data_IF_861288734497
#
_entry.id   IF_861288734497
#
_cell.length_a   1.000
_cell.length_b   1.000
_cell.length_c   1.000
_cell.angle_alpha   90.00
_cell.angle_beta   90.00
_cell.angle_gamma   90.00
#
_symmetry.space_group_name_H-M   'P 1'
#
loop_
_entity.id
_entity.type
_entity.pdbx_description
1 polymer ?
#
# COMPACT_ATOMS: atom_id res chain seq x y z
N UNK A 1 -11.06 19.46 -6.72
CA UNK A 1 -11.53 20.14 -6.69
C UNK A 1 -12.04 20.23 -5.16
N UNK A 2 -12.13 21.52 -4.56
CA UNK A 2 -12.66 21.41 -3.06
C UNK A 2 -13.98 21.55 -3.38
N UNK A 3 -14.78 21.20 -1.69
CA UNK A 3 -16.00 21.65 -1.96
C UNK A 3 -16.34 23.07 -0.98
N UNK A 4 -17.61 23.34 -0.66
CA UNK A 4 -17.85 24.93 -0.16
C UNK A 4 -17.25 24.92 1.32
N UNK A 5 -17.04 24.10 2.07
CA UNK A 5 -15.92 23.65 3.16
C UNK A 5 -14.79 23.59 3.78
N UNK A 6 -14.13 23.42 2.29
CA UNK A 6 -12.57 23.60 2.02
C UNK A 6 -12.17 22.38 1.74
N UNK A 7 -12.81 21.11 2.11
CA UNK A 7 -12.83 19.48 1.96
C UNK A 7 -12.22 19.39 0.35
N UNK A 8 -11.42 18.51 0.18
CA UNK A 8 -11.10 17.35 -0.83
C UNK A 8 -12.30 16.15 -1.22
N UNK A 9 -13.27 15.94 -2.09
CA UNK A 9 -13.66 14.97 -2.30
C UNK A 9 -12.62 13.40 -2.53
N UNK A 10 -12.70 12.66 -1.91
CA UNK A 10 -11.52 11.56 -2.15
C UNK A 10 -12.54 9.76 -1.95
N UNK A 11 -12.08 8.76 -2.10
CA UNK A 11 -12.65 7.76 -1.73
C UNK A 11 -10.87 7.12 -0.93
N UNK A 12 -12.07 6.20 -0.03
CA UNK A 12 -10.61 5.36 0.59
C UNK A 12 -10.88 3.66 0.24
N UNK A 13 -10.04 2.67 -0.04
CA UNK A 13 -10.33 1.68 -0.39
C UNK A 13 -9.72 0.17 0.15
N UNK A 14 -10.81 -0.88 0.97
CA UNK A 14 -10.49 -1.94 1.68
C UNK A 14 -10.75 -2.59 1.28
N UNK A 15 -9.10 -3.21 0.83
CA UNK A 15 -8.98 -4.47 0.12
C UNK A 15 -9.22 -5.48 1.11
N UNK A 16 -9.95 -6.66 0.84
CA UNK A 16 -9.63 -7.89 1.95
C UNK A 16 -9.39 -9.10 0.70
N UNK A 17 -8.44 -10.02 1.22
CA UNK A 17 -8.42 -11.36 0.87
C UNK A 17 -9.52 -12.39 1.88
N UNK A 18 -9.11 -13.61 1.58
CA UNK A 18 -10.20 -14.64 1.79
C UNK A 18 -10.11 -14.66 3.35
N UNK A 19 -9.25 -14.01 3.72
CA UNK A 19 -8.72 -14.87 5.21
C UNK A 19 -9.13 -13.33 6.49
N UNK A 20 -10.34 -12.33 5.68
CA UNK A 20 -10.63 -10.83 6.07
C UNK A 20 -8.73 -10.16 6.70
N UNK A 21 -8.16 -10.40 5.88
CA UNK A 21 -6.69 -9.70 6.23
C UNK A 21 -7.07 -8.38 4.48
N UNK A 22 -6.07 -7.11 5.09
CA UNK A 22 -6.25 -5.95 4.56
C UNK A 22 -4.87 -5.56 4.06
N UNK A 23 -5.21 -5.24 2.49
CA UNK A 23 -4.05 -5.08 2.08
C UNK A 23 -3.76 -4.08 2.35
N UNK A 24 -2.38 -3.57 2.55
CA UNK A 24 -1.78 -2.44 3.08
C UNK A 24 -0.51 -2.43 2.36
N UNK A 25 -0.36 -0.74 1.73
CA UNK A 25 0.78 -0.73 0.84
C UNK A 25 1.71 0.17 1.35
N UNK A 26 3.50 0.33 1.36
CA UNK A 26 4.15 1.12 1.59
C UNK A 26 4.41 2.25 0.26
N UNK A 27 4.05 3.84 1.02
CA UNK A 27 4.42 4.49 0.25
C UNK A 27 5.82 4.95 0.04
N UNK A 28 6.03 5.15 -1.50
CA UNK A 28 7.45 5.40 -2.08
C UNK A 28 8.43 6.24 -1.14
N UNK A 29 9.28 6.25 -0.93
CA UNK A 29 10.21 7.45 -0.34
C UNK A 29 9.80 8.12 1.21
N UNK A 30 8.81 6.78 1.39
CA UNK A 30 8.09 7.17 3.19
C UNK A 30 7.87 6.13 3.93
N UNK A 31 8.59 5.93 5.41
CA UNK A 31 8.24 4.99 6.30
C UNK A 31 6.44 4.81 6.73
N UNK A 32 5.81 5.57 5.62
CA UNK A 32 4.39 5.14 5.90
C UNK A 32 4.07 4.33 5.33
N UNK A 33 2.74 3.51 6.06
CA UNK A 33 1.80 2.73 5.33
C UNK A 33 0.47 3.10 4.76
N UNK A 34 -0.11 3.02 4.21
CA UNK A 34 -1.47 3.35 4.04
C UNK A 34 -2.46 2.58 3.07
N UNK A 35 -3.70 2.71 2.90
CA UNK A 35 -4.92 2.00 2.15
C UNK A 35 -4.65 2.90 1.05
N UNK A 36 -4.98 2.29 -0.40
CA UNK A 36 -5.37 3.09 -1.40
C UNK A 36 -6.24 3.86 -1.20
N UNK A 37 -6.13 5.28 -2.33
CA UNK A 37 -7.17 6.17 -1.93
C UNK A 37 -7.05 7.50 -2.77
N UNK A 38 -7.81 7.97 -2.85
CA UNK A 38 -7.18 8.91 -4.54
C UNK A 38 -8.70 10.00 -4.68
N UNK A 39 -8.32 11.17 -5.08
CA UNK A 39 -9.77 11.85 -4.99
C UNK A 39 -10.58 11.82 -6.53
N UNK A 40 -11.52 12.30 -5.84
CA UNK A 40 -12.91 12.35 -7.09
C UNK A 40 -12.65 13.29 -8.15
N UNK A 41 -12.48 12.71 -9.60
CA UNK A 41 -12.47 14.27 -10.36
C UNK A 41 -13.84 14.88 -10.92
N UNK A 42 -13.75 15.44 -11.28
CA UNK A 42 -14.39 16.27 -12.06
C UNK A 42 -15.43 15.02 -12.58
N UNK A 43 -17.09 15.56 -12.45
CA UNK A 43 -17.71 14.11 -13.34
C UNK A 43 -17.92 12.83 -12.74
N UNK A 44 -16.29 12.28 -11.91
CA UNK A 44 -16.53 11.12 -11.63
C UNK A 44 -17.41 10.35 -10.33
N UNK A 45 -18.24 9.46 -10.34
CA UNK A 45 -19.07 8.75 -9.24
C UNK A 45 -17.55 8.41 -8.28
N UNK A 46 -18.28 8.30 -7.02
CA UNK A 46 -17.18 7.72 -6.10
C UNK A 46 -17.13 6.35 -6.48
N UNK A 47 -17.52 5.36 -6.83
CA UNK A 47 -17.53 4.14 -7.51
C UNK A 47 -16.66 3.94 -8.26
N UNK A 48 -16.66 4.73 -9.54
CA UNK A 48 -16.09 5.39 -10.58
C UNK A 48 -14.23 5.28 -10.18
N UNK A 49 -14.30 6.48 -9.25
CA UNK A 49 -13.18 7.08 -8.65
C UNK A 49 -12.42 5.79 -8.16
N UNK A 50 -13.09 5.37 -7.42
CA UNK A 50 -12.52 3.92 -6.68
C UNK A 50 -11.36 2.67 -7.84
N UNK A 51 -12.59 2.70 -8.56
CA UNK A 51 -11.98 1.36 -9.49
C UNK A 51 -10.82 2.29 -10.22
N UNK A 52 -10.79 3.48 -10.45
CA UNK A 52 -9.10 3.71 -11.46
C UNK A 52 -8.39 4.27 -10.23
N UNK A 53 -8.37 4.72 -8.80
CA UNK A 53 -7.38 4.75 -7.66
C UNK A 53 -6.94 3.00 -7.73
N UNK A 54 -7.73 2.24 -7.20
CA UNK A 54 -7.42 1.13 -7.48
C UNK A 54 -6.70 0.67 -8.42
N UNK A 55 -6.99 0.39 -9.76
CA UNK A 55 -5.82 0.49 -10.66
C UNK A 55 -4.86 1.13 -10.83
N UNK A 56 -4.35 2.32 -10.35
CA UNK A 56 -3.69 3.17 -10.41
C UNK A 56 -2.56 2.80 -9.11
N UNK A 57 -2.96 2.54 -8.27
CA UNK A 57 -2.23 2.17 -6.96
C UNK A 57 -1.96 1.04 -7.14
N UNK A 58 -2.47 -0.05 -7.37
CA UNK A 58 -2.56 -2.15 -7.42
C UNK A 58 -2.17 -2.64 -8.78
N UNK A 59 -2.81 -1.81 -9.82
CA UNK A 59 -3.16 -2.73 -10.79
C UNK A 59 -3.74 -3.17 -11.08
N UNK A 60 -4.95 -3.53 -10.15
CA UNK A 60 -6.31 -4.49 -10.17
C UNK A 60 -7.39 -3.84 -10.79
N UNK A 61 -7.80 -4.62 -11.56
CA UNK A 61 -9.03 -4.43 -12.60
C UNK A 61 -9.88 -4.60 -11.69
N UNK A 62 -11.56 -3.79 -12.09
CA UNK A 62 -12.80 -4.49 -11.96
C UNK A 62 -12.88 -6.05 -11.64
N UNK A 63 -12.21 -6.91 -12.42
CA UNK A 63 -13.05 -8.21 -12.50
C UNK A 63 -11.87 -8.83 -11.45
N UNK A 64 -10.99 -8.24 -10.81
CA UNK A 64 -10.21 -8.64 -9.87
C UNK A 64 -11.04 -8.61 -8.79
N UNK A 65 -11.57 -7.64 -8.25
CA UNK A 65 -12.74 -7.50 -7.05
C UNK A 65 -13.97 -7.38 -7.21
N UNK A 66 -14.83 -7.52 -6.05
CA UNK A 66 -16.27 -7.41 -5.67
C UNK A 66 -16.61 -6.42 -4.94
N UNK A 67 -17.37 -5.44 -4.79
CA UNK A 67 -17.59 -4.57 -3.68
C UNK A 67 -18.37 -4.69 -2.60
N UNK A 68 -18.59 -5.57 -1.27
CA UNK A 68 -19.14 -6.10 -0.12
C UNK A 68 -19.27 -4.83 0.68
N UNK A 69 -19.36 -3.89 0.58
CA UNK A 69 -19.77 -2.68 1.01
C UNK A 69 -18.95 -1.03 1.23
N UNK A 70 -19.84 -0.40 1.88
CA UNK A 70 -19.45 1.07 1.07
C UNK A 70 -19.65 2.18 3.02
N UNK A 71 -19.25 3.14 2.92
CA UNK A 71 -19.30 3.97 4.37
C UNK A 71 -21.20 4.64 3.40
N UNK A 72 -21.79 4.85 4.39
CA UNK A 72 -22.67 5.84 4.22
C UNK A 72 -23.02 7.08 4.30
N UNK A 73 -21.83 7.02 4.81
CA UNK A 73 -21.96 8.80 5.17
C UNK A 73 -19.92 8.97 4.79
N UNK A 74 -20.07 10.40 4.29
CA UNK A 74 -18.95 11.19 3.88
C UNK A 74 -17.98 10.88 5.50
N UNK A 75 -16.93 10.64 5.09
CA UNK A 75 -15.72 10.75 6.79
C UNK A 75 -14.81 11.80 6.10
N UNK A 76 -14.74 12.32 7.16
CA UNK A 76 -14.13 13.90 6.74
C UNK A 76 -12.49 13.81 8.30
N UNK A 77 -11.91 14.52 7.92
CA UNK A 77 -10.40 14.67 8.67
C UNK A 77 -9.96 16.12 7.99
N UNK A 78 -9.32 16.54 9.18
CA UNK A 78 -8.72 18.17 8.84
C UNK A 78 -7.13 17.83 8.94
N UNK A 79 -6.14 18.08 7.64
CA UNK A 79 -5.21 18.25 7.38
C UNK A 79 -4.36 19.32 8.13
N UNK A 80 -2.99 19.05 9.27
CA UNK A 80 -2.72 20.26 10.41
C UNK A 80 -1.55 20.68 8.99
N UNK A 81 -1.75 22.17 9.42
CA UNK A 81 -1.38 23.32 8.53
C UNK A 81 -0.04 22.71 8.46
N UNK A 82 0.84 22.38 8.73
CA UNK A 82 2.45 21.96 8.28
C UNK A 82 2.54 20.72 7.54
N UNK A 83 1.07 20.24 6.63
CA UNK A 83 1.28 18.86 6.00
C UNK A 83 0.65 19.92 4.88
N UNK A 84 0.35 21.13 4.69
CA UNK A 84 -0.63 21.76 3.73
C UNK A 84 0.47 22.32 3.19
N UNK A 85 0.63 22.13 1.57
CA UNK A 85 1.38 22.66 0.51
C UNK A 85 1.13 24.07 0.44
N UNK A 86 2.29 25.27 0.60
CA UNK A 86 1.91 26.56 0.33
C UNK A 86 0.79 26.98 -0.42
N UNK A 87 0.90 26.79 -1.79
CA UNK A 87 0.29 26.94 -2.93
C UNK A 87 -1.39 26.81 -2.16
N UNK A 88 -1.89 25.98 -1.66
CA UNK A 88 -3.65 26.16 -1.52
C UNK A 88 -3.51 26.09 -0.20
N UNK A 89 -2.60 26.94 1.00
CA UNK A 89 -2.96 27.32 2.39
C UNK A 89 -4.09 28.06 2.14
N UNK A 90 -4.87 27.55 3.22
CA UNK A 90 -6.04 28.75 3.38
C UNK A 90 -7.67 28.64 2.55
N UNK A 91 -7.25 27.85 2.14
CA UNK A 91 -8.80 27.11 1.11
C UNK A 91 -9.07 25.47 1.62
N UNK A 92 -7.80 25.28 1.66
CA UNK A 92 -7.97 23.62 1.47
C UNK A 92 -7.60 23.35 3.29
N UNK A 93 -8.40 22.23 4.03
CA UNK A 93 -9.18 22.10 4.90
C UNK A 93 -8.51 20.83 5.60
N UNK A 94 -8.64 19.70 4.30
CA UNK A 94 -8.49 18.28 4.83
C UNK A 94 -9.46 17.47 3.51
N UNK A 95 -9.70 16.43 3.50
CA UNK A 95 -10.27 15.61 2.80
C UNK A 95 -11.94 14.78 3.56
N UNK A 96 -12.76 14.71 2.73
CA UNK A 96 -14.09 14.11 2.95
C UNK A 96 -14.26 12.85 1.83
N UNK A 97 -14.08 11.73 2.60
CA UNK A 97 -14.08 9.86 1.97
C UNK A 97 -15.13 9.44 1.77
N UNK A 98 -15.37 8.48 0.79
CA UNK A 98 -16.37 7.40 1.06
C UNK A 98 -15.35 6.11 0.93
N UNK A 99 -15.52 5.33 1.40
CA UNK A 99 -14.85 4.10 1.93
C UNK A 99 -15.41 2.96 1.63
N UNK A 100 -15.38 2.19 0.58
CA UNK A 100 -15.04 1.06 0.19
C UNK A 100 -14.38 -0.17 0.54
N UNK A 101 -15.08 -1.31 0.89
CA UNK A 101 -14.92 -2.25 1.33
C UNK A 101 -14.72 -3.33 0.00
N UNK A 102 -14.07 -4.19 -0.05
CA UNK A 102 -13.22 -4.96 -1.79
C UNK A 102 -12.93 -6.08 -0.98
N UNK A 103 -13.89 -7.30 -2.06
CA UNK A 103 -12.69 -8.56 -1.63
C UNK A 103 -12.34 -8.68 -2.83
N UNK A 104 -11.02 -9.13 -2.76
CA UNK A 104 -10.51 -10.08 -3.56
C UNK A 104 -10.96 -11.33 -4.11
N UNK A 105 -11.07 -11.41 -5.94
CA UNK A 105 -11.25 -12.43 -6.44
C UNK A 105 -10.32 -12.48 -7.12
N UNK A 106 -9.12 -12.13 -7.13
CA UNK A 106 -7.88 -12.48 -8.07
C UNK A 106 -6.84 -13.20 -7.49
N UNK A 107 -5.97 -13.03 -7.60
CA UNK A 107 -4.33 -13.80 -7.14
C UNK A 107 -3.81 -12.93 -6.40
N UNK A 108 -2.38 -12.47 -5.41
CA UNK A 108 -1.46 -12.16 -5.17
C UNK A 108 -0.99 -11.41 -6.37
N UNK A 109 -0.88 -12.32 -7.33
CA UNK A 109 0.37 -12.30 -9.14
C UNK A 109 -0.57 -11.17 -9.99
N UNK A 110 -1.39 -10.76 -9.53
CA UNK A 110 -2.00 -9.96 -10.24
C UNK A 110 -2.08 -8.07 -10.09
N UNK A 111 -1.45 -8.72 -8.84
CA UNK A 111 -1.17 -6.62 -8.08
C UNK A 111 0.23 -6.42 -8.45
N UNK A 112 -0.24 -5.27 -9.32
CA UNK A 112 0.87 -4.79 -10.27
C UNK A 112 0.87 -3.38 -9.70
N UNK A 113 2.28 -2.64 -8.79
CA UNK A 113 2.81 -1.57 -8.87
C UNK A 113 3.49 -0.78 -9.53
N UNK A 114 4.33 -1.10 -10.26
CA UNK A 114 4.84 -0.34 -11.81
C UNK A 114 4.40 -0.08 -12.51
N UNK A 115 2.90 -0.90 -13.52
CA UNK A 115 2.63 -1.12 -14.39
C UNK A 115 1.71 -0.18 -15.15
N UNK A 116 1.14 0.38 -14.30
CA UNK A 116 -0.19 1.70 -14.48
C UNK A 116 0.19 2.83 -14.51
N UNK A 117 0.63 3.14 -13.54
CA UNK A 117 0.89 4.94 -13.17
C UNK A 117 2.02 5.39 -13.56
N UNK A 118 2.44 6.38 -14.17
CA UNK A 118 3.54 6.88 -14.43
C UNK A 118 4.42 7.76 -12.99
N UNK A 119 3.70 7.73 -11.70
CA UNK A 119 3.91 8.22 -10.43
C UNK A 119 3.19 7.08 -9.74
N UNK A 120 3.89 6.13 -9.65
CA UNK A 120 3.55 5.11 -8.56
C UNK A 120 3.36 5.49 -7.00
N UNK A 121 2.60 5.25 -5.92
CA UNK A 121 2.49 5.37 -5.16
C UNK A 121 3.01 4.85 -3.78
N UNK A 122 3.00 3.23 -3.66
CA UNK A 122 3.74 2.40 -3.52
C UNK A 122 4.84 1.41 -3.96
N UNK A 123 5.77 1.05 -3.03
CA UNK A 123 6.90 0.34 -3.50
C UNK A 123 6.62 -1.05 -3.32
N UNK A 124 5.68 -1.24 -2.04
CA UNK A 124 6.05 -2.71 -1.58
C UNK A 124 4.17 -3.04 -0.86
N UNK A 125 3.89 -3.53 -0.73
CA UNK A 125 2.61 -4.15 -0.11
C UNK A 125 2.70 -5.36 0.77
N UNK A 126 1.41 -5.60 1.79
CA UNK A 126 1.46 -6.89 2.37
C UNK A 126 0.40 -7.34 2.76
N UNK A 127 -0.67 -7.95 3.25
CA UNK A 127 -1.53 -8.53 4.00
C UNK A 127 -1.21 -8.52 5.31
N UNK A 128 -2.33 -7.63 6.09
CA UNK A 128 -2.19 -7.68 7.33
C UNK A 128 -3.78 -7.92 8.20
N UNK A 129 -3.47 -7.73 9.58
CA UNK A 129 -5.26 -7.88 10.09
C UNK A 129 -5.93 -6.81 10.32
N UNK A 130 -6.95 -7.50 9.78
CA UNK A 130 -8.46 -5.84 9.76
C UNK A 130 -7.52 -4.64 10.59
N UNK A 131 -7.48 -4.71 11.57
CA UNK A 131 -7.66 -3.17 12.72
C UNK A 131 -5.98 -2.98 12.92
N UNK A 132 -4.62 -3.46 12.06
CA UNK A 132 -3.56 -2.92 12.67
C UNK A 132 -3.23 -1.77 11.91
N UNK A 133 -4.24 -1.47 10.87
CA UNK A 133 -3.88 -0.14 10.34
C UNK A 133 -4.12 1.31 11.25
N UNK A 134 -4.94 1.09 12.61
CA UNK A 134 -5.31 1.84 13.55
C UNK A 134 -4.04 2.77 14.21
N UNK A 135 -2.90 1.14 14.14
CA UNK A 135 -1.62 1.21 15.35
C UNK A 135 -0.30 2.20 14.28
N UNK A 136 -0.29 2.38 13.41
CA UNK A 136 0.62 2.80 12.15
C UNK A 136 0.06 3.73 11.17
N UNK A 137 -0.94 4.09 11.05
CA UNK A 137 -1.58 4.79 10.55
C UNK A 137 -1.08 6.64 11.20
N UNK A 138 -0.76 7.36 10.39
CA UNK A 138 -0.74 9.09 11.27
C UNK A 138 -1.45 9.44 11.64
N UNK A 139 -1.64 9.82 12.55
CA UNK A 139 -2.86 10.31 13.93
C UNK A 139 -3.79 11.17 13.53
N UNK A 140 -3.76 12.14 12.74
CA UNK A 140 -4.63 12.83 11.90
C UNK A 140 -5.45 12.41 10.98
N UNK A 141 -5.05 10.90 10.76
CA UNK A 141 -5.97 10.26 10.12
C UNK A 141 -6.82 8.95 10.66
N UNK A 142 -6.28 8.92 11.74
CA UNK A 142 -6.68 7.43 12.68
C UNK A 142 -7.91 7.83 13.07
N UNK A 143 -9.16 8.66 12.93
CA UNK A 143 -10.31 9.02 13.45
C UNK A 143 -11.32 8.60 12.07
N UNK A 144 -10.99 9.10 11.00
CA UNK A 144 -11.39 8.43 10.06
C UNK A 144 -10.92 6.88 9.66
N UNK A 145 -10.07 6.65 9.76
CA UNK A 145 -9.42 5.19 9.60
C UNK A 145 -10.22 4.34 10.37
N UNK A 146 -10.48 4.34 12.01
CA UNK A 146 -11.47 3.66 13.02
C UNK A 146 -12.73 3.47 12.33
N UNK A 147 -13.21 5.13 12.06
CA UNK A 147 -14.86 4.96 12.11
C UNK A 147 -15.12 4.28 10.34
N UNK A 148 -14.22 4.26 9.78
CA UNK A 148 -14.38 2.97 8.20
C UNK A 148 -14.09 1.70 8.82
N UNK A 149 -13.33 1.45 9.03
CA UNK A 149 -13.38 -0.15 9.60
C UNK A 149 -14.55 -0.40 10.68
N UNK A 150 -14.43 0.50 11.35
CA UNK A 150 -15.46 -0.07 12.38
C UNK A 150 -17.09 -0.29 11.75
N UNK A 151 -17.55 0.69 10.76
CA UNK A 151 -18.76 1.02 10.21
C UNK A 151 -18.32 -0.40 9.24
N UNK A 152 -17.69 -1.07 8.25
CA UNK A 152 -17.35 -1.56 7.32
C UNK A 152 -17.19 -3.11 8.03
N UNK A 153 -17.10 -3.16 8.90
CA UNK A 153 -16.49 -4.75 9.60
C UNK A 153 -18.00 -5.40 9.89
N UNK A 154 -18.89 -5.16 9.87
CA UNK A 154 -20.67 -6.04 9.49
C UNK A 154 -20.85 -6.60 8.85
N UNK A 155 -19.60 -6.53 7.35
CA UNK A 155 -19.81 -6.77 6.51
C UNK A 155 -18.73 -8.01 6.04
N UNK A 156 -17.66 -8.30 7.17
CA UNK A 156 -16.85 -9.39 7.51
C UNK A 156 -17.53 -10.27 7.27
N UNK A 157 -17.48 -11.79 6.80
CA UNK A 157 -17.95 -13.03 6.49
C UNK A 157 -16.89 -13.63 7.57
N UNK A 158 -18.07 -14.35 8.47
CA UNK A 158 -17.11 -15.50 9.56
C UNK A 158 -15.81 -16.22 8.80
N UNK A 159 -14.68 -16.15 9.47
CA UNK A 159 -14.12 -16.91 8.96
C UNK A 159 -14.44 -18.21 9.04
N UNK A 160 -14.37 -19.06 8.20
CA UNK A 160 -14.86 -20.52 8.38
C UNK A 160 -14.12 -21.37 9.49
N UNK A 161 -14.43 -21.66 10.46
CA UNK A 161 -13.63 -22.36 11.63
C UNK A 161 -13.04 -23.77 10.85
N UNK A 162 -12.46 -23.96 10.95
CA UNK A 162 -11.71 -25.10 9.93
C UNK A 162 -11.73 -26.24 10.68
N UNK A 163 -12.18 -27.53 10.09
CA UNK A 163 -12.36 -28.93 10.89
C UNK A 163 -11.11 -29.38 11.16
N UNK A 164 -11.32 -29.14 12.39
CA UNK A 164 -9.85 -30.30 13.09
C UNK A 164 -9.33 -31.29 12.00
N UNK A 165 -10.59 -31.95 11.72
CA UNK A 165 -10.16 -33.35 11.40
C UNK A 165 -9.93 -33.68 9.69
N UNK A 166 -9.32 -32.37 8.96
CA UNK A 166 -9.74 -32.13 7.40
C UNK A 166 -8.35 -32.13 7.26
N UNK A 167 -7.36 -31.66 8.26
CA UNK A 167 -6.03 -32.07 8.01
C UNK A 167 -5.19 -30.76 7.20
N UNK A 168 -5.43 -29.28 7.05
CA UNK A 168 -5.16 -28.48 5.80
C UNK A 168 -3.73 -27.89 6.64
N UNK A 169 -2.88 -28.11 6.11
CA UNK A 169 -1.41 -27.31 6.05
C UNK A 169 -1.83 -26.33 5.67
N UNK A 170 -1.12 -25.31 6.78
CA UNK A 170 -1.04 -24.04 6.77
C UNK A 170 0.05 -23.82 5.67
N UNK A 171 0.00 -23.20 4.27
CA UNK A 171 0.96 -22.68 3.75
C UNK A 171 0.95 -21.20 3.91
N UNK A 172 1.45 -20.91 5.52
CA UNK A 172 1.84 -19.57 5.64
C UNK A 172 3.05 -19.42 4.61
N UNK A 173 2.53 -18.85 3.46
CA UNK A 173 3.11 -18.50 2.37
C UNK A 173 4.50 -17.18 2.64
N UNK A 174 5.31 -17.36 3.90
CA UNK A 174 6.76 -16.43 4.07
C UNK A 174 7.56 -16.95 3.07
N UNK A 175 7.30 -15.85 2.04
CA UNK A 175 8.83 -15.85 1.60
C UNK A 175 9.68 -15.10 2.16
N UNK A 176 10.68 -16.00 2.85
CA UNK A 176 11.33 -16.43 3.66
C UNK A 176 12.62 -15.69 2.15
N UNK A 177 13.10 -14.56 1.98
CA UNK A 177 14.08 -14.44 1.33
C UNK A 177 15.22 -15.30 1.56
N UNK A 178 15.51 -16.29 0.35
CA UNK A 178 17.02 -16.50 0.99
C UNK A 178 18.10 -15.74 0.59
N UNK A 179 18.89 -15.99 1.99
CA UNK A 179 20.08 -15.39 2.10
C UNK A 179 20.55 -15.78 0.94
N UNK A 180 21.61 -14.23 0.53
CA UNK A 180 22.58 -14.32 -1.12
C UNK A 180 23.54 -15.10 -0.19
N UNK A 181 23.99 -16.21 -0.92
CA UNK A 181 25.28 -16.61 -0.70
C UNK A 181 26.29 -16.08 -1.12
N UNK A 182 27.30 -15.15 -0.36
CA UNK A 182 28.42 -14.63 -0.56
C UNK A 182 29.47 -15.64 -1.22
N UNK A 183 29.51 -15.89 -2.06
CA UNK A 183 31.09 -16.51 -2.60
C UNK A 183 32.07 -16.16 -2.14
N UNK A 184 32.71 -16.66 -1.33
CA UNK A 184 34.18 -16.71 -0.87
C UNK A 184 34.78 -16.75 -1.67
N UNK A 185 35.20 -15.68 -2.26
CA UNK A 185 36.61 -15.76 -3.37
C UNK A 185 37.80 -16.05 -2.84
N UNK A 186 38.15 -17.07 -2.75
CA UNK A 186 39.24 -17.63 -2.35
C UNK A 186 40.20 -17.44 -3.28
N UNK A 187 41.29 -16.39 -2.15
CA UNK A 187 42.80 -16.12 -2.72
C UNK A 187 43.67 -16.91 -3.23
N UNK A 188 43.95 -17.15 -4.55
CA UNK A 188 45.47 -17.54 -5.15
C UNK A 188 46.22 -16.34 -5.18
N UNK A 189 47.07 -16.85 -3.71
CA UNK A 189 48.48 -16.35 -3.33
C UNK A 189 49.29 -17.00 -4.47
N UNK A 190 50.38 -16.44 -5.69
CA UNK A 190 51.20 -16.89 -6.72
C UNK A 190 52.23 -15.74 -6.44
N UNK A 191 53.39 -16.21 -5.72
CA UNK A 191 54.47 -16.15 -5.55
C UNK A 191 55.17 -15.69 -7.18
N UNK A 192 55.61 -14.77 -7.35
CA UNK A 192 56.99 -14.41 -8.47
C UNK A 192 57.88 -13.20 -7.85
N UNK A 193 58.75 -13.45 -7.19
CA UNK A 193 60.24 -13.17 -7.53
C UNK A 193 60.65 -11.82 -8.41
N UNK A 194 61.49 -11.27 -7.14
CA UNK A 194 62.64 -10.60 -7.79
C UNK A 194 63.44 -10.26 -9.50
N UNK A 195 63.28 -9.50 -9.90
CA UNK A 195 64.69 -8.80 -9.87
C UNK A 195 64.76 -7.18 -10.47
N UNK A 196 66.04 -6.82 -9.71
CA UNK A 196 66.42 -5.76 -10.01
C UNK A 196 67.34 -5.97 -11.33
N UNK A 197 66.77 -4.10 -11.66
CA UNK A 197 67.75 -3.67 -12.54
C UNK A 197 67.10 -2.44 -12.85
N UNK A 198 67.91 -1.07 -12.83
CA UNK A 198 68.96 -0.56 -12.81
C UNK A 198 69.27 0.52 -13.78
N UNK A 199 69.63 1.65 -13.57
CA UNK A 199 70.23 2.46 -14.88
C UNK A 199 69.31 3.33 -15.27
N UNK A 200 69.20 5.17 -14.25
CA UNK A 200 70.01 5.75 -15.01
C UNK A 200 69.32 7.25 -16.00
N UNK A 201 69.52 8.16 -15.45
CA UNK A 201 69.48 9.60 -16.19
C UNK A 201 68.76 9.93 -17.25
N UNK A 202 68.60 11.58 -17.22
CA UNK A 202 68.68 12.19 -17.89
C UNK A 202 67.76 13.05 -18.88
N UNK A 203 67.01 13.89 -18.68
CA UNK A 203 66.86 15.69 -18.37
C UNK A 203 65.82 16.18 -18.17
#
# INVERSE_FOLDING_TARGET
MLDREGYRPNVGIILLNTNNEVWWGKRIREQSWQFPQGGIKHGETPEQAMYRELREETGLKREHVEIIGRTQNWLRYDVPPHFIRREIRGHYRGQKQIWFLLRMLGRDTDVDLSGVSETPEFDAWRWHHYWVPLDVVIEFKRNVYMKALQELSRFLEPIPKMDPALGYVHESGQIEAKPVSRKTATSRQSRQQVKQDGRKKSR
#
